data_IF_339335861120
#
_entry.id   IF_339335861120
#
_cell.length_a   1.000
_cell.length_b   1.000
_cell.length_c   1.000
_cell.angle_alpha   90.00
_cell.angle_beta   90.00
_cell.angle_gamma   90.00
#
_symmetry.space_group_name_H-M   'P 1'
#
loop_
_entity.id
_entity.type
_entity.pdbx_description
1 polymer ?
#
# COMPACT_ATOMS: atom_id res chain seq x y z
N UNK A 1 -25.33 -10.39 -59.58
CA UNK A 1 -26.05 -9.54 -59.00
C UNK A 1 -27.58 -10.06 -57.83
N UNK A 2 -26.84 -11.13 -57.17
CA UNK A 2 -27.04 -11.19 -55.59
C UNK A 2 -28.66 -11.36 -54.97
N UNK A 3 -28.31 -11.86 -53.77
CA UNK A 3 -29.44 -12.34 -52.94
C UNK A 3 -29.94 -13.75 -53.62
N UNK A 4 -30.43 -14.76 -52.68
CA UNK A 4 -30.77 -14.72 -51.10
C UNK A 4 -29.90 -15.96 -50.33
N UNK A 5 -30.08 -15.52 -48.65
CA UNK A 5 -29.39 -16.39 -47.76
C UNK A 5 -30.18 -17.90 -47.69
N UNK A 6 -29.35 -18.66 -47.63
CA UNK A 6 -29.89 -19.94 -47.01
C UNK A 6 -29.77 -19.59 -45.38
N UNK A 7 -31.34 -20.09 -45.26
CA UNK A 7 -31.43 -20.24 -43.68
C UNK A 7 -31.44 -21.42 -42.71
N UNK A 8 -30.20 -21.77 -42.09
CA UNK A 8 -30.44 -22.45 -41.77
C UNK A 8 -30.17 -22.35 -39.89
N UNK A 9 -31.54 -22.85 -39.95
CA UNK A 9 -31.98 -23.15 -38.51
C UNK A 9 -31.46 -24.62 -37.27
N UNK A 10 -30.13 -23.73 -36.67
CA UNK A 10 -29.80 -25.10 -36.06
C UNK A 10 -30.51 -24.93 -34.43
N UNK A 11 -31.29 -26.56 -34.36
CA UNK A 11 -32.16 -26.56 -33.22
C UNK A 11 -30.71 -26.29 -32.06
N UNK A 12 -31.49 -25.54 -30.90
CA UNK A 12 -31.25 -25.98 -29.59
C UNK A 12 -31.20 -27.65 -28.95
N UNK A 13 -29.89 -27.61 -28.68
CA UNK A 13 -29.96 -29.33 -28.33
C UNK A 13 -29.81 -28.91 -26.48
N UNK A 14 -30.60 -29.40 -26.12
CA UNK A 14 -30.97 -30.00 -24.39
C UNK A 14 -29.48 -30.67 -23.63
N UNK A 15 -28.85 -31.39 -24.56
CA UNK A 15 -28.13 -32.19 -23.50
C UNK A 15 -26.86 -31.74 -23.19
N UNK A 16 -26.53 -30.34 -23.46
CA UNK A 16 -25.07 -29.97 -22.54
C UNK A 16 -25.60 -28.89 -21.09
N UNK A 17 -26.55 -29.26 -20.24
CA UNK A 17 -26.95 -28.37 -19.20
C UNK A 17 -26.53 -29.72 -18.18
N UNK A 18 -26.94 -30.74 -18.25
CA UNK A 18 -27.23 -32.03 -17.91
C UNK A 18 -25.54 -32.62 -17.22
N UNK A 19 -24.44 -32.46 -18.54
CA UNK A 19 -23.33 -32.83 -17.72
C UNK A 19 -22.84 -32.08 -16.77
N UNK A 20 -22.71 -30.76 -16.94
CA UNK A 20 -22.48 -29.43 -15.99
C UNK A 20 -23.14 -29.55 -14.21
N UNK A 21 -24.43 -30.31 -14.13
CA UNK A 21 -24.63 -30.33 -13.02
C UNK A 21 -24.03 -31.51 -12.49
N UNK A 22 -23.97 -32.65 -12.75
CA UNK A 22 -22.88 -33.90 -12.49
C UNK A 22 -21.27 -33.59 -12.23
N UNK A 23 -21.12 -32.45 -12.97
CA UNK A 23 -19.55 -32.04 -12.12
C UNK A 23 -19.95 -31.61 -10.69
N UNK A 24 -20.65 -30.50 -10.49
CA UNK A 24 -20.89 -29.86 -9.40
C UNK A 24 -21.18 -30.75 -8.15
N UNK A 25 -22.01 -31.87 -8.49
CA UNK A 25 -22.58 -32.93 -7.46
C UNK A 25 -21.20 -33.61 -7.02
N UNK A 26 -19.86 -34.26 -7.75
CA UNK A 26 -19.14 -34.87 -7.76
C UNK A 26 -17.63 -34.06 -6.59
N UNK A 27 -18.01 -32.49 -7.32
CA UNK A 27 -17.02 -32.01 -5.98
C UNK A 27 -17.63 -31.69 -5.13
N UNK A 28 -18.98 -31.35 -4.81
CA UNK A 28 -19.10 -31.17 -3.30
C UNK A 28 -19.51 -32.80 -2.50
N UNK A 29 -19.50 -33.73 -3.21
CA UNK A 29 -19.13 -34.94 -2.20
C UNK A 29 -17.78 -35.33 -1.75
N UNK A 30 -16.52 -34.56 -2.94
CA UNK A 30 -15.35 -34.92 -2.36
C UNK A 30 -15.25 -33.96 -1.15
N UNK A 31 -15.73 -32.81 -1.32
CA UNK A 31 -15.26 -31.32 -0.33
C UNK A 31 -16.03 -32.01 1.00
N UNK A 32 -17.29 -32.67 1.23
CA UNK A 32 -17.57 -33.37 1.93
C UNK A 32 -16.79 -34.63 2.73
N UNK A 33 -16.10 -34.93 1.91
CA UNK A 33 -15.76 -36.44 2.18
C UNK A 33 -13.97 -35.88 3.04
N UNK A 34 -13.61 -34.73 2.40
CA UNK A 34 -12.27 -34.06 3.05
C UNK A 34 -12.69 -33.69 4.42
N UNK A 35 -14.21 -33.43 4.40
CA UNK A 35 -14.31 -32.19 5.57
C UNK A 35 -14.46 -33.52 7.15
N UNK A 36 -15.23 -34.75 6.91
CA UNK A 36 -15.42 -35.86 7.23
C UNK A 36 -13.84 -36.51 8.03
N UNK A 37 -13.01 -36.64 7.16
CA UNK A 37 -11.68 -36.90 7.08
C UNK A 37 -10.71 -36.16 7.93
N UNK A 38 -11.04 -34.59 8.41
CA UNK A 38 -10.34 -33.76 9.35
C UNK A 38 -10.85 -33.63 10.52
N UNK A 39 -12.16 -34.07 10.45
CA UNK A 39 -12.84 -33.98 11.93
C UNK A 39 -12.74 -35.58 12.29
N UNK A 40 -12.68 -36.54 11.75
CA UNK A 40 -12.17 -38.02 12.28
C UNK A 40 -10.73 -37.73 12.80
N UNK A 41 -9.55 -37.26 12.03
CA UNK A 41 -8.38 -37.29 12.41
C UNK A 41 -8.30 -36.41 13.66
N UNK A 42 -9.09 -35.52 13.93
CA UNK A 42 -8.43 -34.35 15.12
C UNK A 42 -9.21 -35.01 16.35
N UNK A 43 -9.69 -36.11 16.29
CA UNK A 43 -10.41 -35.86 17.50
C UNK A 43 -10.06 -36.96 18.38
N UNK A 44 -8.67 -37.03 19.01
CA UNK A 44 -8.09 -37.74 20.00
C UNK A 44 -7.74 -36.83 21.82
N UNK A 45 -8.56 -36.10 22.02
CA UNK A 45 -8.52 -35.53 23.32
C UNK A 45 -8.85 -36.99 24.30
N UNK A 46 -8.06 -37.26 24.69
CA UNK A 46 -8.38 -38.32 26.67
C UNK A 46 -7.01 -37.67 27.57
N UNK A 47 -7.52 -38.31 28.44
CA UNK A 47 -7.15 -37.71 29.50
C UNK A 47 -6.35 -37.75 30.62
N UNK A 48 -6.04 -37.09 31.91
CA UNK A 48 -4.94 -37.31 32.70
C UNK A 48 -3.25 -38.03 33.06
N UNK A 49 -2.23 -37.10 33.29
CA UNK A 49 -2.28 -37.41 34.50
C UNK A 49 -0.87 -36.33 35.01
N UNK A 50 -0.59 -35.84 36.30
CA UNK A 50 0.05 -34.15 36.82
C UNK A 50 1.32 -35.54 36.90
N UNK A 51 2.62 -35.07 36.07
CA UNK A 51 3.93 -35.46 36.81
C UNK A 51 4.91 -34.27 36.06
N UNK A 52 5.31 -33.99 37.30
CA UNK A 52 6.59 -33.59 37.61
C UNK A 52 7.20 -32.20 36.95
N UNK A 53 7.55 -31.31 37.67
CA UNK A 53 8.50 -30.08 37.31
C UNK A 53 9.52 -29.49 36.23
N UNK A 54 9.80 -28.70 36.30
CA UNK A 54 11.26 -27.69 35.48
C UNK A 54 11.77 -27.02 36.91
N UNK A 55 12.57 -27.54 37.69
CA UNK A 55 13.63 -26.64 38.38
C UNK A 55 14.26 -25.99 37.26
N UNK A 56 14.33 -25.31 37.25
CA UNK A 56 15.52 -23.87 37.09
C UNK A 56 15.54 -22.78 37.21
N UNK A 57 15.51 -21.77 37.61
CA UNK A 57 16.07 -20.46 38.36
C UNK A 57 17.09 -19.98 37.90
N UNK A 58 17.28 -19.67 36.39
CA UNK A 58 18.16 -18.64 35.91
C UNK A 58 17.54 -17.48 36.40
N UNK A 59 18.59 -16.88 37.23
CA UNK A 59 18.76 -15.69 37.97
C UNK A 59 19.45 -14.43 36.70
N UNK A 60 18.73 -13.40 36.45
CA UNK A 60 19.50 -12.68 35.25
C UNK A 60 20.62 -12.18 35.82
N UNK A 61 21.77 -12.18 35.27
CA UNK A 61 23.05 -11.69 36.06
C UNK A 61 22.95 -9.97 35.38
N UNK A 62 22.66 -9.41 35.61
CA UNK A 62 22.84 -7.73 35.58
C UNK A 62 24.09 -7.52 34.76
N UNK A 63 24.58 -7.77 33.77
CA UNK A 63 25.98 -7.20 33.62
C UNK A 63 26.45 -5.61 34.21
N UNK A 64 27.34 -5.19 35.03
CA UNK A 64 28.06 -4.52 36.42
C UNK A 64 28.36 -3.78 34.93
N UNK A 65 27.85 -2.31 34.55
CA UNK A 65 28.82 -1.41 33.44
C UNK A 65 30.21 -1.90 33.91
N UNK A 66 30.49 -1.48 32.48
CA UNK A 66 31.75 -0.46 31.87
C UNK A 66 31.33 0.26 30.72
N UNK A 67 31.15 1.33 30.74
CA UNK A 67 30.61 2.56 30.22
C UNK A 67 31.84 2.57 29.09
N UNK A 68 32.14 1.98 27.75
CA UNK A 68 32.93 2.40 26.70
C UNK A 68 32.96 3.80 25.98
N UNK A 69 33.58 4.71 26.38
CA UNK A 69 33.57 6.08 26.26
C UNK A 69 33.23 6.39 24.50
N UNK A 70 33.21 5.23 23.68
CA UNK A 70 33.12 5.13 22.03
C UNK A 70 31.59 4.84 21.51
N UNK A 71 30.78 4.40 22.62
CA UNK A 71 29.46 4.29 21.94
C UNK A 71 28.98 5.60 21.69
N UNK A 72 28.22 5.23 20.33
CA UNK A 72 27.19 6.89 19.81
C UNK A 72 26.02 6.64 20.61
N UNK A 73 25.63 8.04 21.11
CA UNK A 73 24.84 8.20 22.00
C UNK A 73 23.60 7.07 21.58
N UNK A 74 22.57 6.16 22.37
CA UNK A 74 21.31 5.62 22.08
C UNK A 74 20.26 7.50 21.82
N UNK A 75 19.76 7.25 20.87
CA UNK A 75 19.03 8.34 20.29
C UNK A 75 17.55 7.76 21.88
N UNK A 76 17.71 9.79 22.29
CA UNK A 76 16.24 9.20 23.37
C UNK A 76 15.27 8.83 22.39
N UNK A 77 14.18 7.70 23.31
CA UNK A 77 12.76 7.48 22.97
C UNK A 77 11.85 8.70 23.28
N UNK A 78 12.79 9.89 24.28
CA UNK A 78 11.67 10.51 24.19
C UNK A 78 11.56 12.11 23.54
N UNK A 79 12.67 11.92 22.68
CA UNK A 79 12.84 12.95 21.24
C UNK A 79 11.49 12.91 20.57
N UNK A 80 11.14 14.39 20.90
CA UNK A 80 9.73 14.47 20.08
C UNK A 80 11.01 14.58 18.51
N UNK A 81 10.00 13.98 17.80
CA UNK A 81 10.35 13.87 16.45
C UNK A 81 10.13 15.38 15.93
N UNK A 82 11.70 16.09 15.81
CA UNK A 82 11.36 17.41 14.90
C UNK A 82 10.53 17.40 13.95
N UNK A 83 9.83 18.04 13.80
CA UNK A 83 8.39 18.61 12.10
C UNK A 83 10.17 18.47 11.51
N UNK A 84 9.98 17.78 10.31
CA UNK A 84 10.08 17.99 8.81
C UNK A 84 10.13 19.32 8.43
N UNK A 85 10.73 20.32 7.87
CA UNK A 85 10.76 21.13 6.99
C UNK A 85 9.60 20.81 5.82
N UNK A 86 8.49 21.57 5.94
CA UNK A 86 7.78 21.45 4.68
C UNK A 86 7.58 23.08 4.39
N UNK A 87 7.40 23.22 2.47
CA UNK A 87 7.35 24.38 2.19
C UNK A 87 5.99 24.35 2.17
N UNK A 88 5.75 25.91 2.23
CA UNK A 88 4.28 26.58 1.91
C UNK A 88 3.46 25.76 1.15
N UNK A 89 2.00 25.44 1.54
CA UNK A 89 0.97 24.43 1.11
C UNK A 89 0.51 25.23 -0.06
N UNK A 90 0.60 24.45 -1.56
CA UNK A 90 -0.21 24.63 -2.54
C UNK A 90 -1.65 23.96 -3.11
N UNK A 91 -2.03 24.29 -3.79
CA UNK A 91 -3.52 23.87 -4.06
C UNK A 91 -2.98 22.55 -5.30
N UNK A 92 -3.98 21.03 -5.17
CA UNK A 92 -3.29 20.30 -5.79
C UNK A 92 -3.08 20.17 -7.77
N UNK A 93 -3.99 21.55 -8.02
CA UNK A 93 -3.84 21.69 -9.55
C UNK A 93 -2.51 22.79 -10.06
N UNK A 94 -1.87 23.00 -8.86
CA UNK A 94 -0.58 24.06 -8.78
C UNK A 94 0.42 23.33 -8.86
N UNK A 95 1.40 24.07 -9.60
CA UNK A 95 2.74 23.38 -9.14
C UNK A 95 3.32 23.61 -8.17
N UNK A 96 4.38 23.18 -7.35
CA UNK A 96 5.41 23.29 -6.01
C UNK A 96 6.17 23.14 -6.56
N UNK A 97 7.12 24.72 -6.39
CA UNK A 97 8.34 24.99 -6.37
C UNK A 97 9.60 24.85 -5.36
N UNK A 98 10.67 24.14 -4.95
CA UNK A 98 11.39 24.79 -3.77
C UNK A 98 11.94 25.81 -3.82
N UNK A 99 12.22 26.38 -5.04
CA UNK A 99 13.04 27.31 -5.41
C UNK A 99 14.37 26.95 -5.68
N UNK A 100 14.54 25.43 -5.64
CA UNK A 100 16.19 25.44 -6.14
C UNK A 100 16.05 24.76 -7.31
N UNK A 101 15.16 24.56 -8.09
CA UNK A 101 15.59 24.09 -9.50
C UNK A 101 14.39 22.50 -9.76
N UNK A 102 13.71 22.47 -8.04
CA UNK A 102 12.83 21.43 -8.51
C UNK A 102 10.97 21.73 -8.51
N UNK A 103 10.49 21.07 -9.30
CA UNK A 103 9.18 21.59 -9.64
C UNK A 103 8.42 19.93 -9.59
N UNK A 104 7.08 20.06 -8.55
CA UNK A 104 6.36 18.86 -8.08
C UNK A 104 5.32 18.91 -8.67
N UNK A 105 4.81 18.39 -8.98
CA UNK A 105 2.93 18.49 -9.61
C UNK A 105 2.08 17.27 -9.25
N UNK A 106 1.01 17.55 -9.21
CA UNK A 106 -0.06 16.22 -9.17
C UNK A 106 -0.39 16.04 -10.72
N UNK A 107 -0.23 15.50 -11.59
CA UNK A 107 -0.34 15.61 -13.31
C UNK A 107 -2.09 14.86 -13.51
N UNK A 108 -2.60 13.74 -12.36
CA UNK A 108 -3.87 13.15 -12.27
C UNK A 108 -4.00 12.76 -11.02
N UNK A 109 -5.27 12.96 -10.48
CA UNK A 109 -5.93 12.21 -9.23
C UNK A 109 -7.42 11.39 -9.84
N UNK A 110 -7.47 10.49 -9.67
CA UNK A 110 -8.74 9.51 -9.82
C UNK A 110 -9.18 8.79 -8.81
N UNK A 111 -10.85 8.61 -8.30
CA UNK A 111 -10.92 7.89 -7.65
C UNK A 111 -11.10 6.01 -8.23
N UNK A 112 -10.41 5.27 -7.19
CA UNK A 112 -10.46 3.99 -7.48
C UNK A 112 -10.48 2.94 -6.01
N UNK A 113 -10.99 2.17 -6.74
CA UNK A 113 -11.49 0.95 -5.41
C UNK A 113 -10.12 0.24 -4.85
N UNK A 114 -9.74 0.77 -3.96
CA UNK A 114 -8.33 -0.04 -3.30
C UNK A 114 -8.11 -1.39 -3.32
N UNK A 115 -7.25 -2.06 -3.62
CA UNK A 115 -7.29 -3.60 -2.76
C UNK A 115 -5.99 -3.97 -2.05
N UNK A 116 -6.05 -4.38 -1.15
CA UNK A 116 -4.98 -4.79 0.11
C UNK A 116 -4.29 -6.00 -0.40
N UNK A 117 -3.55 -6.13 -1.01
CA UNK A 117 -2.05 -6.90 -1.36
C UNK A 117 -1.30 -7.28 -0.75
N UNK A 118 -0.93 -6.50 0.09
CA UNK A 118 0.29 -6.96 1.19
C UNK A 118 0.15 -6.42 2.40
N UNK A 119 0.65 -6.78 3.29
CA UNK A 119 0.41 -6.89 4.86
C UNK A 119 0.49 -5.79 5.59
N UNK A 120 -0.63 -5.65 5.96
CA UNK A 120 -1.17 -3.90 6.84
C UNK A 120 -1.65 -3.05 5.88
N UNK A 121 -2.07 -3.72 4.70
CA UNK A 121 -2.99 -2.99 3.47
C UNK A 121 -4.88 -2.93 4.25
N UNK A 122 -4.63 -2.27 4.18
CA UNK A 122 -6.61 -2.05 4.06
C UNK A 122 -7.28 -1.82 2.79
N UNK A 123 -7.93 -2.30 2.47
CA UNK A 123 -8.47 -1.61 1.60
C UNK A 123 -9.56 -1.14 1.21
N UNK A 124 -11.00 -0.62 0.25
CA UNK A 124 -11.62 0.35 0.23
C UNK A 124 -11.36 1.64 -0.74
N UNK A 125 -12.27 2.56 -0.53
CA UNK A 125 -12.56 3.59 -1.40
C UNK A 125 -10.87 4.51 -1.42
N UNK A 126 -9.92 4.97 -2.53
CA UNK A 126 -9.03 5.30 -2.57
C UNK A 126 -8.93 6.47 -3.54
N UNK A 127 -7.95 7.01 -3.52
CA UNK A 127 -7.20 7.97 -4.90
C UNK A 127 -5.77 7.71 -5.03
N UNK A 128 -5.87 7.97 -6.47
CA UNK A 128 -4.88 7.15 -7.21
C UNK A 128 -3.71 8.55 -7.57
N UNK A 129 -2.81 9.15 -7.17
CA UNK A 129 -2.37 10.30 -8.01
C UNK A 129 -1.29 9.55 -8.40
N UNK A 130 -1.29 10.56 -9.75
CA UNK A 130 0.00 10.86 -10.45
C UNK A 130 0.64 11.87 -10.55
N UNK A 131 1.98 11.49 -10.07
CA UNK A 131 2.98 13.03 -9.59
C UNK A 131 3.91 12.70 -10.75
N UNK A 132 4.15 14.22 -11.15
CA UNK A 132 5.05 14.56 -11.81
C UNK A 132 6.56 14.97 -11.18
N UNK A 133 7.65 15.05 -11.41
CA UNK A 133 8.76 15.89 -10.57
C UNK A 133 9.80 16.16 -11.78
N UNK A 134 10.02 17.83 -12.37
CA UNK A 134 10.91 18.13 -12.70
C UNK A 134 12.45 18.49 -12.65
N UNK A 135 13.10 18.06 -12.96
CA UNK A 135 14.45 18.76 -12.25
C UNK A 135 15.45 19.63 -12.99
N UNK A 136 14.98 20.93 -13.07
CA UNK A 136 15.88 22.08 -13.62
C UNK A 136 16.85 22.07 -13.03
N UNK A 137 17.52 21.30 -11.83
CA UNK A 137 18.95 21.78 -11.43
C UNK A 137 20.01 20.83 -12.40
N UNK A 138 21.52 20.87 -12.11
CA UNK A 138 22.42 20.60 -12.71
C UNK A 138 22.76 19.21 -12.30
N UNK A 139 22.17 18.47 -11.13
CA UNK A 139 22.59 17.64 -10.91
C UNK A 139 21.19 16.00 -10.83
N UNK A 140 22.02 14.95 -10.64
CA UNK A 140 21.12 14.06 -10.87
C UNK A 140 20.36 13.41 -9.47
N UNK A 141 19.17 13.17 -9.17
CA UNK A 141 18.52 13.07 -7.98
C UNK A 141 18.02 11.33 -8.13
N UNK A 142 18.24 11.12 -6.89
CA UNK A 142 18.27 9.65 -6.94
C UNK A 142 16.23 9.64 -6.28
N UNK A 143 15.60 8.61 -7.09
CA UNK A 143 14.36 8.96 -7.15
C UNK A 143 14.02 7.85 -5.99
N UNK A 144 15.01 6.62 -5.76
CA UNK A 144 14.59 5.79 -4.61
C UNK A 144 14.72 6.48 -3.13
N UNK A 145 14.89 7.68 -2.88
CA UNK A 145 15.25 8.21 -1.79
C UNK A 145 13.91 9.14 -1.46
N UNK A 146 12.67 9.28 -2.90
CA UNK A 146 11.36 9.84 -2.79
C UNK A 146 10.57 9.28 -1.66
N UNK A 147 10.33 9.63 -0.29
CA UNK A 147 8.58 9.29 0.17
C UNK A 147 7.89 10.33 0.24
N UNK A 148 6.44 9.75 -0.54
CA UNK A 148 5.29 10.10 -0.50
C UNK A 148 4.62 9.84 0.75
N UNK A 149 3.35 11.01 1.14
CA UNK A 149 2.74 10.49 2.53
C UNK A 149 1.76 11.37 2.20
N UNK A 150 0.65 11.11 2.32
CA UNK A 150 -1.13 11.19 2.39
C UNK A 150 -1.76 11.30 3.51
N UNK A 151 -2.00 12.79 3.83
CA UNK A 151 -3.18 12.59 5.01
C UNK A 151 -4.43 13.47 5.18
N UNK A 152 -5.49 13.17 5.99
CA UNK A 152 -6.61 13.51 6.01
C UNK A 152 -6.90 14.29 7.28
N UNK A 153 -7.51 15.93 6.63
CA UNK A 153 -8.06 16.95 7.20
C UNK A 153 -7.04 17.54 8.30
N UNK A 154 -7.19 18.41 8.95
CA UNK A 154 -6.50 19.81 9.87
C UNK A 154 -5.54 18.73 10.62
N UNK A 155 -5.80 17.64 11.64
CA UNK A 155 -5.37 16.53 12.59
C UNK A 155 -4.54 15.91 11.71
N UNK A 156 -4.05 16.34 10.14
CA UNK A 156 -3.27 15.43 9.22
C UNK A 156 -3.12 14.06 9.79
N UNK A 157 -4.31 13.04 9.86
CA UNK A 157 -4.07 11.54 10.19
C UNK A 157 -4.01 10.86 8.79
N UNK A 158 -2.92 9.74 8.96
CA UNK A 158 -2.17 9.86 7.89
C UNK A 158 -3.04 8.47 7.35
N UNK A 159 -3.05 8.81 5.85
CA UNK A 159 -3.99 7.89 5.07
C UNK A 159 -2.97 6.59 4.59
N UNK A 160 -3.72 5.43 4.72
CA UNK A 160 -2.96 3.99 4.23
C UNK A 160 -2.91 4.09 2.41
N UNK A 161 -1.18 3.49 2.46
CA UNK A 161 -0.78 3.31 1.68
C UNK A 161 -1.39 1.96 1.10
N UNK A 162 -1.42 2.20 -0.87
CA UNK A 162 -1.87 0.91 -1.20
C UNK A 162 -0.90 0.63 -2.66
N UNK A 163 -0.46 -0.54 -3.08
CA UNK A 163 0.06 -0.87 -4.13
C UNK A 163 -0.70 -0.99 -5.01
N UNK A 164 -2.20 -1.31 -5.06
CA UNK A 164 -3.01 -1.85 -5.85
C UNK A 164 -4.23 -0.94 -5.94
N UNK A 165 -5.05 -0.33 -7.40
CA UNK A 165 -4.72 -0.47 -8.18
C UNK A 165 -3.44 0.26 -9.01
N UNK A 166 -2.83 -0.33 -9.56
CA UNK A 166 -1.80 0.55 -10.37
C UNK A 166 -0.55 1.22 -9.70
N UNK A 167 -0.50 1.51 -8.20
CA UNK A 167 0.38 1.42 -7.86
C UNK A 167 1.98 1.09 -8.60
N UNK A 168 2.79 2.42 -8.82
CA UNK A 168 4.00 2.42 -9.50
C UNK A 168 5.24 3.81 -8.76
N UNK A 169 5.46 3.43 -7.57
CA UNK A 169 6.29 4.66 -6.99
C UNK A 169 7.63 5.34 -7.67
N UNK A 170 7.82 6.45 -7.92
CA UNK A 170 9.21 6.64 -8.76
C UNK A 170 10.11 6.06 -8.24
N UNK A 171 11.11 5.51 -9.39
CA UNK A 171 12.33 4.42 -9.03
C UNK A 171 13.24 5.00 -9.82
N UNK A 172 14.41 4.55 -9.70
CA UNK A 172 15.53 4.80 -10.54
C UNK A 172 16.27 6.18 -10.37
N UNK A 173 17.22 7.02 -11.38
CA UNK A 173 17.50 8.68 -11.15
C UNK A 173 16.97 9.32 -12.25
N UNK A 174 16.99 10.40 -12.02
CA UNK A 174 16.48 11.86 -12.44
C UNK A 174 17.52 12.69 -12.75
N UNK A 175 17.76 12.64 -14.22
CA UNK A 175 19.00 13.48 -14.50
C UNK A 175 18.44 15.06 -14.57
N UNK A 176 19.52 15.85 -14.68
CA UNK A 176 19.44 17.48 -15.32
C UNK A 176 18.61 17.34 -16.13
N UNK A 177 17.68 18.67 -16.00
CA UNK A 177 16.83 18.88 -16.74
C UNK A 177 16.02 17.38 -17.92
N UNK A 178 15.26 16.80 -17.01
CA UNK A 178 14.90 15.46 -17.10
C UNK A 178 12.98 15.77 -16.43
N UNK A 179 12.33 15.04 -16.50
CA UNK A 179 11.03 14.57 -16.00
C UNK A 179 10.64 13.15 -15.40
N UNK A 180 10.69 13.01 -14.30
CA UNK A 180 9.82 11.61 -14.03
C UNK A 180 8.33 11.70 -13.36
N UNK A 181 8.03 10.18 -13.83
CA UNK A 181 6.68 10.51 -12.96
C UNK A 181 6.26 9.08 -12.05
N UNK A 182 5.50 9.31 -11.29
CA UNK A 182 5.13 8.18 -10.12
C UNK A 182 3.36 8.17 -9.98
N UNK A 183 3.08 6.65 -9.85
CA UNK A 183 1.54 6.44 -9.24
C UNK A 183 1.93 5.89 -7.87
N UNK A 184 0.90 6.72 -6.84
CA UNK A 184 0.62 6.38 -5.40
C UNK A 184 -0.91 6.56 -5.25
N UNK A 185 -1.26 5.40 -4.54
CA UNK A 185 -2.44 5.12 -4.24
C UNK A 185 -2.79 4.88 -2.90
N UNK A 186 -3.64 6.05 -2.23
CA UNK A 186 -3.68 6.08 -0.88
C UNK A 186 -5.35 6.02 -0.14
N UNK A 187 -5.97 5.22 0.85
CA UNK A 187 -7.34 5.09 1.02
C UNK A 187 -7.90 6.14 1.77
N UNK A 188 -8.66 6.89 0.97
CA UNK A 188 -8.86 8.23 1.58
C UNK A 188 -10.57 7.63 1.19
N UNK A 189 -11.36 7.91 2.18
CA UNK A 189 -12.74 7.61 2.38
C UNK A 189 -13.56 8.96 1.49
N UNK A 190 -14.84 8.66 0.45
CA UNK A 190 -15.25 9.77 -0.16
C UNK A 190 -15.62 11.29 0.47
N UNK A 191 -16.37 10.52 1.40
CA UNK A 191 -16.94 11.90 2.61
C UNK A 191 -15.12 12.97 3.34
N UNK A 192 -14.21 12.27 2.94
CA UNK A 192 -13.32 13.09 3.55
C UNK A 192 -12.07 13.02 2.83
N UNK A 193 -12.39 13.38 1.23
CA UNK A 193 -11.95 13.86 0.27
C UNK A 193 -11.75 15.79 0.26
N UNK A 194 -12.25 16.30 1.33
CA UNK A 194 -12.18 17.71 0.92
C UNK A 194 -10.91 18.25 1.54
N UNK A 195 -10.36 18.01 2.22
CA UNK A 195 -8.99 18.20 2.97
C UNK A 195 -8.10 16.82 2.99
N UNK A 196 -7.44 17.07 1.92
CA UNK A 196 -6.10 15.82 2.02
C UNK A 196 -4.85 16.63 1.77
N UNK A 197 -3.81 16.25 2.52
CA UNK A 197 -2.33 16.86 2.16
C UNK A 197 -1.65 15.66 1.89
N UNK A 198 -0.65 16.13 0.83
CA UNK A 198 0.47 15.24 0.06
C UNK A 198 1.69 15.72 0.68
N UNK A 199 2.55 15.32 0.90
CA UNK A 199 3.74 15.72 1.23
C UNK A 199 4.47 14.80 0.13
N UNK A 200 5.48 15.71 -0.53
CA UNK A 200 6.95 15.01 -1.07
C UNK A 200 8.08 15.27 -1.13
N UNK A 201 8.71 14.21 0.08
CA UNK A 201 9.75 14.75 0.72
C UNK A 201 11.03 13.92 -0.02
N UNK A 202 11.55 14.40 -0.74
CA UNK A 202 12.77 13.87 -1.98
C UNK A 202 14.12 13.67 -1.63
N UNK A 203 14.66 14.49 -0.14
CA UNK A 203 16.18 14.24 0.11
C UNK A 203 16.06 14.80 1.89
N UNK A 204 16.58 14.26 2.74
CA UNK A 204 16.43 14.46 4.51
C UNK A 204 17.44 15.60 4.48
N UNK A 205 16.61 16.35 5.29
CA UNK A 205 16.79 17.77 5.62
C UNK A 205 16.44 19.07 4.89
N UNK A 206 15.45 18.50 3.90
CA UNK A 206 15.52 19.45 2.90
C UNK A 206 14.06 19.74 2.89
N UNK A 207 13.23 20.76 2.84
CA UNK A 207 11.90 21.15 3.05
C UNK A 207 10.86 20.17 2.35
N UNK A 208 10.10 19.55 2.45
CA UNK A 208 9.36 19.03 1.63
C UNK A 208 8.40 19.58 0.68
N UNK A 209 7.61 19.15 -0.35
CA UNK A 209 6.72 19.78 -1.38
C UNK A 209 5.45 19.72 -0.54
N UNK A 210 4.53 20.53 -0.66
CA UNK A 210 3.33 20.61 0.03
C UNK A 210 2.05 20.89 -0.72
N UNK A 211 1.04 19.57 -1.17
CA UNK A 211 -0.07 19.72 -1.62
C UNK A 211 -1.45 19.74 -1.06
N UNK A 212 -2.47 20.86 -0.67
CA UNK A 212 -3.25 20.55 0.26
C UNK A 212 -4.64 21.13 -0.56
N UNK A 213 -5.51 20.59 -0.29
CA UNK A 213 -6.70 20.80 -0.93
C UNK A 213 -7.58 19.72 -1.05
N UNK A 214 -9.09 19.74 -2.28
CA UNK A 214 -9.92 18.47 -2.33
C UNK A 214 -9.59 17.66 -3.12
N UNK A 215 -9.87 16.60 -3.49
CA UNK A 215 -9.01 15.33 -4.38
C UNK A 215 -10.23 14.53 -4.72
N UNK A 216 -9.87 13.68 -5.85
CA UNK A 216 -10.81 12.65 -6.66
C UNK A 216 -12.06 12.98 -7.32
#
# INVERSE_FOLDING_TARGET
>A
MSMVEASNGSGRSPRRRIWLWAGIALALAVVVAIIVYVALTSGNGDETDPGAGPSSSATPTAPSGDADPSAPPTPDPAATPGTMPELAPVSPDAPADNGEGLVARISAMKAVDGEAVQAGEIGGPAVQFTLSITNDTDEAIDLGLIAVNAYIGEARTPAGGLVRPGGAPFEGTLKAGDSAEGVYVYTIPEDERGDVTLTIDYRAGQPAFVFRGPVG
#
